data_IF_237766438605
#
_entry.id   IF_237766438605
#
_cell.length_a   1.000
_cell.length_b   1.000
_cell.length_c   1.000
_cell.angle_alpha   90.00
_cell.angle_beta   90.00
_cell.angle_gamma   90.00
#
_symmetry.space_group_name_H-M   'P 1'
#
loop_
_entity.id
_entity.type
_entity.pdbx_description
1 polymer ?
2 polymer ?
3 water ?
#
# COMPACT_ATOMS: atom_id res chain seq x y z
N UNK A 7 15.10 -1.53 -10.88
CA UNK A 7 15.87 -2.00 -9.73
C UNK A 7 16.55 -3.34 -10.06
N UNK A 8 16.36 -4.35 -9.19
CA UNK A 8 17.03 -5.64 -9.37
C UNK A 8 16.67 -6.27 -10.72
N UNK A 9 17.49 -7.25 -11.12
CA UNK A 9 17.35 -7.82 -12.45
C UNK A 9 16.11 -8.72 -12.55
N UNK A 10 15.95 -9.64 -11.60
CA UNK A 10 14.80 -10.54 -11.65
C UNK A 10 13.48 -9.80 -11.39
N UNK A 11 13.53 -8.65 -10.74
CA UNK A 11 12.29 -7.90 -10.54
C UNK A 11 11.86 -7.21 -11.82
N UNK A 12 12.81 -6.61 -12.55
CA UNK A 12 12.50 -6.00 -13.85
C UNK A 12 11.95 -7.02 -14.84
N UNK A 13 12.53 -8.23 -14.85
CA UNK A 13 12.07 -9.25 -15.78
C UNK A 13 10.69 -9.77 -15.40
N UNK A 14 10.40 -9.82 -14.09
CA UNK A 14 9.06 -10.22 -13.64
C UNK A 14 8.04 -9.17 -14.05
N UNK A 15 8.37 -7.89 -13.86
CA UNK A 15 7.50 -6.80 -14.29
C UNK A 15 7.28 -6.83 -15.79
N UNK A 16 8.34 -7.10 -16.56
CA UNK A 16 8.21 -7.14 -18.01
C UNK A 16 7.43 -8.36 -18.47
N UNK A 17 7.65 -9.51 -17.81
CA UNK A 17 6.91 -10.70 -18.15
C UNK A 17 5.44 -10.55 -17.82
N UNK A 18 5.11 -9.83 -16.75
CA UNK A 18 3.71 -9.56 -16.45
C UNK A 18 3.07 -8.67 -17.50
N UNK A 19 3.77 -7.62 -17.92
CA UNK A 19 3.26 -6.74 -18.98
C UNK A 19 3.02 -7.52 -20.26
N UNK A 20 3.93 -8.43 -20.59
CA UNK A 20 3.88 -9.13 -21.87
C UNK A 20 2.94 -10.33 -21.86
N UNK A 21 2.39 -10.69 -20.71
CA UNK A 21 1.57 -11.89 -20.63
C UNK A 21 2.37 -13.18 -20.70
N UNK A 22 3.68 -13.11 -20.45
CA UNK A 22 4.59 -14.26 -20.52
C UNK A 22 4.48 -15.05 -19.22
N UNK A 23 3.40 -15.83 -19.11
CA UNK A 23 3.06 -16.49 -17.85
C UNK A 23 4.18 -17.45 -17.41
N UNK A 24 4.84 -18.12 -18.36
CA UNK A 24 5.85 -19.11 -17.96
C UNK A 24 7.00 -18.46 -17.23
N UNK A 25 7.49 -17.32 -17.75
CA UNK A 25 8.56 -16.61 -17.06
C UNK A 25 8.09 -16.04 -15.72
N UNK A 26 6.84 -15.61 -15.64
CA UNK A 26 6.30 -15.20 -14.35
C UNK A 26 6.35 -16.36 -13.36
N UNK A 27 5.94 -17.54 -13.80
CA UNK A 27 5.97 -18.68 -12.89
C UNK A 27 7.38 -19.00 -12.43
N UNK A 28 8.40 -18.66 -13.24
CA UNK A 28 9.77 -18.99 -12.85
C UNK A 28 10.42 -17.92 -11.99
N UNK A 29 9.98 -16.66 -12.07
CA UNK A 29 10.60 -15.58 -11.33
C UNK A 29 9.80 -15.16 -10.12
N UNK A 30 8.57 -15.62 -9.98
CA UNK A 30 7.68 -15.14 -8.94
C UNK A 30 7.97 -15.84 -7.62
N UNK A 31 8.41 -15.06 -6.63
CA UNK A 31 8.63 -15.49 -5.27
C UNK A 31 7.81 -14.60 -4.33
N UNK A 32 7.81 -14.98 -3.05
CA UNK A 32 7.12 -14.19 -2.04
C UNK A 32 7.73 -12.79 -1.95
N UNK A 33 9.03 -12.68 -2.21
CA UNK A 33 9.70 -11.40 -2.12
C UNK A 33 9.44 -10.50 -3.32
N UNK A 34 9.07 -11.08 -4.47
CA UNK A 34 8.97 -10.31 -5.70
C UNK A 34 7.54 -10.13 -6.21
N UNK A 35 6.57 -10.87 -5.68
CA UNK A 35 5.23 -10.85 -6.26
C UNK A 35 4.62 -9.45 -6.19
N UNK A 36 5.01 -8.65 -5.20
CA UNK A 36 4.49 -7.29 -5.03
C UNK A 36 5.56 -6.22 -5.21
N UNK A 37 6.60 -6.52 -5.99
CA UNK A 37 7.68 -5.57 -6.23
C UNK A 37 7.22 -4.41 -7.11
N UNK A 38 7.69 -3.21 -6.78
CA UNK A 38 7.31 -1.97 -7.46
C UNK A 38 8.35 -1.60 -8.51
N UNK A 39 7.90 -0.93 -9.56
CA UNK A 39 8.75 -0.57 -10.69
C UNK A 39 9.33 0.81 -10.41
N UNK A 40 10.60 0.84 -10.01
CA UNK A 40 11.23 2.09 -9.62
C UNK A 40 11.35 3.06 -10.79
N UNK A 41 11.56 2.56 -12.02
CA UNK A 41 11.79 3.43 -13.17
C UNK A 41 10.51 3.85 -13.87
N UNK A 42 9.37 3.87 -13.17
CA UNK A 42 8.12 4.30 -13.76
C UNK A 42 7.22 4.98 -12.76
N UNK A 43 5.93 4.62 -12.74
CA UNK A 43 5.00 5.09 -11.73
C UNK A 43 4.85 4.10 -10.57
N UNK A 44 5.88 3.27 -10.35
CA UNK A 44 5.93 2.33 -9.22
C UNK A 44 4.79 1.32 -9.25
N UNK A 45 4.43 0.85 -10.44
CA UNK A 45 3.41 -0.19 -10.58
C UNK A 45 3.97 -1.54 -10.13
N UNK A 46 3.08 -2.39 -9.64
CA UNK A 46 3.42 -3.78 -9.31
C UNK A 46 3.11 -4.68 -10.49
N UNK A 47 3.58 -5.94 -10.46
CA UNK A 47 3.23 -6.85 -11.58
C UNK A 47 1.74 -6.94 -11.82
N UNK A 48 0.93 -6.88 -10.76
CA UNK A 48 -0.52 -6.94 -10.92
C UNK A 48 -1.05 -5.71 -11.63
N UNK A 49 -0.42 -4.55 -11.46
CA UNK A 49 -0.82 -3.37 -12.22
C UNK A 49 -0.63 -3.61 -13.72
N UNK A 50 0.54 -4.13 -14.09
CA UNK A 50 0.83 -4.37 -15.50
C UNK A 50 -0.08 -5.42 -16.09
N UNK A 51 -0.18 -6.58 -15.44
CA UNK A 51 -1.02 -7.63 -15.98
C UNK A 51 -2.48 -7.18 -16.09
N UNK A 52 -2.93 -6.34 -15.16
CA UNK A 52 -4.32 -5.87 -15.20
C UNK A 52 -4.54 -4.83 -16.30
N UNK A 53 -3.58 -3.92 -16.48
CA UNK A 53 -3.73 -2.90 -17.50
C UNK A 53 -3.62 -3.44 -18.92
N UNK A 54 -2.86 -4.52 -19.10
CA UNK A 54 -2.64 -5.09 -20.42
C UNK A 54 -3.46 -6.35 -20.68
N UNK A 55 -4.47 -6.61 -19.85
CA UNK A 55 -5.44 -7.68 -20.12
C UNK A 55 -4.76 -9.04 -20.17
N UNK A 56 -3.84 -9.29 -19.23
CA UNK A 56 -3.15 -10.59 -19.12
C UNK A 56 -3.88 -11.44 -18.08
N UNK A 57 -5.03 -11.98 -18.49
CA UNK A 57 -5.93 -12.64 -17.54
C UNK A 57 -5.22 -13.79 -16.85
N UNK A 58 -4.46 -14.60 -17.60
CA UNK A 58 -3.80 -15.76 -16.99
C UNK A 58 -2.75 -15.32 -15.98
N UNK A 59 -2.03 -14.24 -16.26
CA UNK A 59 -1.07 -13.75 -15.28
C UNK A 59 -1.78 -13.15 -14.07
N UNK A 60 -2.90 -12.44 -14.29
CA UNK A 60 -3.67 -11.88 -13.18
C UNK A 60 -4.13 -12.98 -12.25
N UNK A 61 -4.71 -14.05 -12.81
CA UNK A 61 -5.13 -15.18 -12.00
C UNK A 61 -3.97 -15.78 -11.24
N UNK A 62 -2.82 -15.97 -11.91
CA UNK A 62 -1.66 -16.54 -11.23
C UNK A 62 -1.19 -15.66 -10.08
N UNK A 63 -1.09 -14.34 -10.32
CA UNK A 63 -0.56 -13.45 -9.29
C UNK A 63 -1.48 -13.41 -8.07
N UNK A 64 -2.77 -13.25 -8.28
CA UNK A 64 -3.69 -13.20 -7.16
C UNK A 64 -3.61 -14.49 -6.35
N UNK A 65 -3.46 -15.63 -7.01
CA UNK A 65 -3.37 -16.88 -6.30
C UNK A 65 -2.11 -16.95 -5.45
N UNK A 66 -1.02 -16.32 -5.90
CA UNK A 66 0.26 -16.35 -5.19
C UNK A 66 0.49 -15.09 -4.36
N UNK A 67 -0.58 -14.50 -3.83
CA UNK A 67 -0.44 -13.47 -2.83
C UNK A 67 -0.19 -12.07 -3.34
N UNK A 68 -0.53 -11.77 -4.59
CA UNK A 68 -0.39 -10.40 -5.08
C UNK A 68 -1.39 -9.51 -4.38
N UNK A 69 -0.95 -8.30 -4.05
CA UNK A 69 -1.75 -7.35 -3.29
C UNK A 69 -2.74 -6.67 -4.23
N UNK A 70 -4.01 -7.02 -4.09
CA UNK A 70 -5.03 -6.43 -4.96
C UNK A 70 -5.22 -4.94 -4.65
N UNK A 71 -4.76 -4.46 -3.49
CA UNK A 71 -4.94 -3.08 -3.06
C UNK A 71 -3.70 -2.21 -3.26
N UNK A 72 -2.65 -2.74 -3.90
CA UNK A 72 -1.40 -2.01 -4.01
C UNK A 72 -1.57 -0.72 -4.79
N UNK A 73 -1.02 0.37 -4.25
CA UNK A 73 -1.12 1.67 -4.88
C UNK A 73 0.19 2.03 -5.56
N UNK A 74 0.10 2.57 -6.76
CA UNK A 74 1.29 3.04 -7.47
C UNK A 74 1.56 4.49 -7.05
N UNK A 75 2.51 5.15 -7.71
CA UNK A 75 2.92 6.49 -7.30
C UNK A 75 1.77 7.48 -7.32
N UNK A 76 0.80 7.30 -8.21
CA UNK A 76 -0.33 8.21 -8.25
C UNK A 76 -1.54 7.79 -7.46
N UNK A 77 -1.43 6.69 -6.71
CA UNK A 77 -2.55 6.18 -5.93
C UNK A 77 -3.49 5.24 -6.65
N UNK A 78 -3.12 4.76 -7.84
CA UNK A 78 -3.99 3.82 -8.55
C UNK A 78 -3.78 2.40 -8.04
N UNK A 79 -4.88 1.66 -7.92
CA UNK A 79 -4.84 0.23 -7.65
C UNK A 79 -5.05 -0.52 -8.96
N UNK A 80 -4.74 -1.82 -9.03
CA UNK A 80 -4.96 -2.55 -10.29
C UNK A 80 -6.37 -2.45 -10.87
N UNK A 81 -7.41 -2.27 -10.03
CA UNK A 81 -8.76 -2.12 -10.57
C UNK A 81 -8.88 -0.85 -11.41
N UNK A 82 -8.12 0.20 -11.08
CA UNK A 82 -8.11 1.40 -11.92
C UNK A 82 -7.61 1.07 -13.32
N UNK A 83 -6.47 0.37 -13.41
CA UNK A 83 -5.86 0.08 -14.70
C UNK A 83 -6.81 -0.73 -15.57
N UNK A 84 -7.46 -1.75 -14.99
CA UNK A 84 -8.37 -2.59 -15.76
C UNK A 84 -9.60 -1.82 -16.21
N UNK A 85 -10.16 -0.97 -15.34
CA UNK A 85 -11.36 -0.21 -15.68
C UNK A 85 -11.08 0.85 -16.74
N UNK A 86 -9.88 1.43 -16.72
CA UNK A 86 -9.53 2.44 -17.70
C UNK A 86 -9.48 1.88 -19.11
N UNK A 87 -9.06 0.62 -19.28
CA UNK A 87 -8.88 0.04 -20.61
C UNK A 87 -9.95 -0.97 -20.97
N UNK A 88 -11.06 -1.00 -20.26
CA UNK A 88 -12.21 -1.81 -20.64
C UNK A 88 -12.03 -3.30 -20.46
N UNK A 89 -11.12 -3.74 -19.60
CA UNK A 89 -10.85 -5.16 -19.43
C UNK A 89 -11.86 -5.71 -18.43
N UNK A 90 -13.02 -6.12 -18.95
CA UNK A 90 -14.11 -6.56 -18.08
C UNK A 90 -13.72 -7.79 -17.27
N UNK A 91 -13.15 -8.80 -17.94
CA UNK A 91 -12.83 -10.05 -17.25
C UNK A 91 -11.78 -9.82 -16.17
N UNK A 92 -10.80 -8.95 -16.44
CA UNK A 92 -9.82 -8.65 -15.40
C UNK A 92 -10.48 -7.90 -14.24
N UNK A 93 -11.32 -6.91 -14.55
CA UNK A 93 -11.99 -6.16 -13.49
C UNK A 93 -12.87 -7.06 -12.64
N UNK A 94 -13.59 -7.97 -13.27
CA UNK A 94 -14.42 -8.89 -12.51
C UNK A 94 -13.59 -9.81 -11.63
N UNK A 95 -12.40 -10.20 -12.09
CA UNK A 95 -11.51 -11.03 -11.30
C UNK A 95 -10.98 -10.27 -10.08
N UNK A 96 -10.61 -9.00 -10.26
CA UNK A 96 -10.09 -8.20 -9.15
C UNK A 96 -11.17 -7.98 -8.08
N UNK A 97 -12.39 -7.64 -8.51
CA UNK A 97 -13.47 -7.44 -7.55
C UNK A 97 -13.75 -8.73 -6.79
N UNK A 98 -13.73 -9.87 -7.51
CA UNK A 98 -13.94 -11.18 -6.88
C UNK A 98 -12.90 -11.46 -5.80
N UNK A 99 -11.69 -10.93 -5.94
CA UNK A 99 -10.62 -11.13 -4.97
C UNK A 99 -10.46 -9.96 -4.02
N UNK A 100 -11.50 -9.15 -3.84
CA UNK A 100 -11.51 -8.16 -2.78
C UNK A 100 -11.14 -6.74 -3.15
N UNK A 101 -11.02 -6.42 -4.44
CA UNK A 101 -10.73 -5.04 -4.81
C UNK A 101 -11.85 -4.13 -4.33
N UNK A 102 -11.46 -3.01 -3.74
CA UNK A 102 -12.41 -2.02 -3.22
C UNK A 102 -12.85 -1.12 -4.38
N UNK A 103 -14.14 -1.19 -4.74
CA UNK A 103 -14.59 -0.49 -5.93
C UNK A 103 -14.65 1.02 -5.74
N UNK A 104 -14.72 1.52 -4.51
CA UNK A 104 -14.78 2.95 -4.28
C UNK A 104 -13.46 3.56 -3.86
N UNK A 105 -12.35 2.81 -4.00
CA UNK A 105 -11.04 3.38 -3.72
C UNK A 105 -10.79 4.56 -4.66
N UNK A 106 -10.01 5.54 -4.19
CA UNK A 106 -9.75 6.74 -4.98
C UNK A 106 -8.25 7.01 -4.96
N UNK A 107 -7.75 7.52 -6.07
CA UNK A 107 -6.32 7.81 -6.19
C UNK A 107 -6.05 9.19 -5.56
N UNK A 108 -4.85 9.74 -5.81
CA UNK A 108 -4.47 11.00 -5.17
C UNK A 108 -5.32 12.17 -5.62
N UNK A 109 -5.93 12.07 -6.81
CA UNK A 109 -6.86 13.07 -7.30
C UNK A 109 -8.31 12.71 -7.01
N UNK A 110 -8.54 11.69 -6.17
CA UNK A 110 -9.87 11.22 -5.79
C UNK A 110 -10.67 10.69 -6.98
N UNK A 111 -9.99 10.24 -8.04
CA UNK A 111 -10.64 9.48 -9.11
C UNK A 111 -10.87 8.05 -8.64
N UNK A 112 -12.13 7.61 -8.62
CA UNK A 112 -12.44 6.21 -8.34
C UNK A 112 -12.40 5.40 -9.63
N UNK A 113 -12.44 4.07 -9.54
CA UNK A 113 -12.59 3.28 -10.77
C UNK A 113 -13.83 3.63 -11.57
N UNK A 114 -14.89 4.10 -10.92
CA UNK A 114 -16.05 4.52 -11.68
C UNK A 114 -15.77 5.78 -12.48
N UNK A 115 -14.92 6.68 -11.96
CA UNK A 115 -14.49 7.83 -12.75
C UNK A 115 -13.78 7.39 -14.01
N UNK A 116 -12.85 6.43 -13.86
CA UNK A 116 -12.09 5.92 -15.00
C UNK A 116 -13.02 5.30 -16.04
N UNK A 117 -13.92 4.43 -15.60
CA UNK A 117 -14.79 3.74 -16.54
C UNK A 117 -15.76 4.69 -17.21
N UNK A 118 -16.27 5.67 -16.46
CA UNK A 118 -17.19 6.64 -17.04
C UNK A 118 -16.48 7.57 -18.03
N UNK A 119 -15.28 8.02 -17.69
CA UNK A 119 -14.58 8.94 -18.60
C UNK A 119 -14.12 8.23 -19.87
N UNK A 120 -13.85 6.92 -19.79
CA UNK A 120 -13.40 6.18 -20.97
C UNK A 120 -14.54 5.54 -21.74
N UNK A 121 -15.78 5.61 -21.25
CA UNK A 121 -16.91 5.09 -21.99
C UNK A 121 -17.11 3.58 -21.92
N UNK A 122 -16.83 2.98 -20.75
CA UNK A 122 -16.94 1.52 -20.59
C UNK A 122 -18.23 1.20 -19.83
N UNK A 123 -19.30 0.99 -20.59
CA UNK A 123 -20.61 0.77 -19.97
C UNK A 123 -20.62 -0.48 -19.11
N UNK A 124 -20.13 -1.59 -19.64
CA UNK A 124 -20.19 -2.84 -18.89
C UNK A 124 -19.37 -2.74 -17.61
N UNK A 125 -18.22 -2.05 -17.69
CA UNK A 125 -17.42 -1.81 -16.49
C UNK A 125 -18.20 -0.96 -15.49
N UNK A 126 -18.84 0.11 -15.96
CA UNK A 126 -19.66 0.93 -15.06
C UNK A 126 -20.72 0.07 -14.40
N UNK A 127 -21.41 -0.75 -15.19
CA UNK A 127 -22.45 -1.60 -14.63
C UNK A 127 -21.87 -2.58 -13.62
N UNK A 128 -20.72 -3.17 -13.94
CA UNK A 128 -20.08 -4.12 -13.03
C UNK A 128 -19.79 -3.48 -11.67
N UNK A 129 -19.21 -2.27 -11.69
CA UNK A 129 -18.86 -1.57 -10.46
C UNK A 129 -20.10 -1.18 -9.66
N UNK A 130 -21.14 -0.69 -10.34
CA UNK A 130 -22.38 -0.33 -9.65
C UNK A 130 -23.03 -1.55 -9.00
N UNK A 131 -22.97 -2.70 -9.69
CA UNK A 131 -23.55 -3.93 -9.14
C UNK A 131 -22.77 -4.45 -7.94
N UNK A 132 -21.56 -3.96 -7.72
CA UNK A 132 -20.78 -4.33 -6.54
C UNK A 132 -20.63 -3.16 -5.58
N UNK A 133 -21.50 -2.15 -5.65
CA UNK A 133 -21.55 -1.12 -4.63
C UNK A 133 -20.83 0.20 -4.91
N UNK A 134 -20.42 0.44 -6.16
CA UNK A 134 -19.76 1.71 -6.46
C UNK A 134 -20.72 2.89 -6.26
N UNK A 135 -20.18 3.98 -5.73
CA UNK A 135 -20.97 5.15 -5.42
C UNK A 135 -20.84 6.17 -6.55
N UNK A 136 -21.90 6.40 -7.34
CA UNK A 136 -21.80 7.38 -8.44
C UNK A 136 -21.75 8.84 -7.99
N UNK A 137 -21.84 9.13 -6.70
CA UNK A 137 -21.87 10.52 -6.24
C UNK A 137 -20.52 11.02 -5.74
N UNK A 138 -19.48 10.19 -5.78
CA UNK A 138 -18.17 10.61 -5.28
C UNK A 138 -17.56 11.64 -6.21
N UNK A 139 -17.05 12.73 -5.65
CA UNK A 139 -16.43 13.79 -6.45
C UNK A 139 -14.91 13.66 -6.35
N UNK A 140 -14.24 13.92 -7.48
CA UNK A 140 -12.79 13.92 -7.50
C UNK A 140 -12.31 15.29 -7.04
N UNK A 141 -11.01 15.54 -7.19
CA UNK A 141 -10.43 16.81 -6.73
C UNK A 141 -11.02 18.00 -7.48
N UNK A 142 -11.43 17.81 -8.74
CA UNK A 142 -11.99 18.88 -9.55
C UNK A 142 -13.49 19.09 -9.33
N UNK A 143 -14.08 18.41 -8.36
CA UNK A 143 -15.50 18.50 -8.08
C UNK A 143 -16.41 17.72 -9.01
N UNK A 144 -15.87 16.84 -9.84
CA UNK A 144 -16.63 16.10 -10.83
C UNK A 144 -16.99 14.71 -10.31
N UNK A 145 -18.27 14.35 -10.45
CA UNK A 145 -18.73 12.98 -10.28
C UNK A 145 -18.38 12.15 -11.51
N UNK A 146 -18.52 10.82 -11.45
CA UNK A 146 -18.35 10.03 -12.68
C UNK A 146 -19.28 10.47 -13.79
N UNK A 147 -20.51 10.86 -13.46
CA UNK A 147 -21.45 11.33 -14.49
C UNK A 147 -20.93 12.59 -15.17
N UNK A 148 -20.26 13.47 -14.44
CA UNK A 148 -19.77 14.71 -15.03
C UNK A 148 -18.65 14.46 -16.03
N UNK A 149 -18.01 13.29 -15.98
CA UNK A 149 -16.94 12.96 -16.92
C UNK A 149 -17.44 12.21 -18.15
N UNK A 150 -18.72 11.83 -18.19
CA UNK A 150 -19.21 11.06 -19.32
C UNK A 150 -19.22 11.93 -20.56
N UNK A 151 -18.64 11.41 -21.65
CA UNK A 151 -18.67 12.10 -22.93
C UNK A 151 -20.08 12.20 -23.45
N UNK A 152 -20.39 13.32 -24.12
CA UNK A 152 -21.62 13.40 -24.89
C UNK A 152 -21.60 12.32 -25.96
N UNK A 153 -22.73 11.64 -26.14
CA UNK A 153 -22.82 10.54 -27.06
C UNK A 153 -22.83 9.18 -26.39
N UNK A 154 -22.30 9.08 -25.16
CA UNK A 154 -22.44 7.88 -24.35
C UNK A 154 -23.71 8.01 -23.51
N UNK A 155 -24.85 8.00 -24.21
CA UNK A 155 -26.10 8.28 -23.52
C UNK A 155 -26.54 7.12 -22.63
N UNK A 156 -26.15 5.88 -22.95
CA UNK A 156 -26.50 4.76 -22.08
C UNK A 156 -25.78 4.83 -20.75
N UNK A 157 -24.55 5.34 -20.74
CA UNK A 157 -23.83 5.51 -19.47
C UNK A 157 -24.46 6.63 -18.65
N UNK A 158 -24.83 7.73 -19.30
CA UNK A 158 -25.47 8.82 -18.58
C UNK A 158 -26.77 8.37 -17.94
N UNK A 159 -27.55 7.56 -18.66
CA UNK A 159 -28.78 7.04 -18.08
C UNK A 159 -28.46 6.06 -16.96
N UNK A 160 -27.42 5.25 -17.12
CA UNK A 160 -27.05 4.28 -16.09
C UNK A 160 -26.64 4.99 -14.81
N UNK A 161 -25.77 6.00 -14.92
CA UNK A 161 -25.33 6.74 -13.74
C UNK A 161 -26.42 7.62 -13.15
N UNK A 162 -27.45 7.95 -13.94
CA UNK A 162 -28.61 8.67 -13.44
C UNK A 162 -29.49 7.80 -12.55
N UNK A 163 -29.40 6.48 -12.69
CA UNK A 163 -30.21 5.57 -11.92
C UNK A 163 -31.19 4.77 -12.74
N UNK A 164 -31.12 4.88 -14.06
CA UNK A 164 -31.99 4.10 -14.93
C UNK A 164 -31.66 2.60 -14.81
N UNK A 165 -32.55 1.77 -15.33
CA UNK A 165 -32.32 0.33 -15.33
C UNK A 165 -31.19 -0.02 -16.29
N UNK A 166 -30.34 -0.95 -15.88
CA UNK A 166 -29.20 -1.32 -16.70
C UNK A 166 -29.63 -2.22 -17.86
N UNK A 167 -28.75 -2.29 -18.86
CA UNK A 167 -28.99 -3.13 -20.03
C UNK A 167 -28.37 -4.52 -19.81
N UNK B 8 12.10 12.11 -7.21
CA UNK B 8 12.10 13.54 -7.45
C UNK B 8 12.95 14.25 -6.40
N UNK B 9 13.27 15.52 -6.66
CA UNK B 9 14.16 16.27 -5.77
C UNK B 9 13.44 16.66 -4.48
N UNK B 10 12.24 17.23 -4.58
CA UNK B 10 11.53 17.68 -3.39
C UNK B 10 11.10 16.53 -2.49
N UNK B 11 11.03 15.30 -3.02
CA UNK B 11 10.67 14.17 -2.19
C UNK B 11 11.81 13.73 -1.29
N UNK B 12 13.03 13.70 -1.81
CA UNK B 12 14.19 13.37 -0.98
C UNK B 12 14.30 14.33 0.20
N UNK B 13 14.00 15.62 -0.03
CA UNK B 13 14.11 16.58 1.06
C UNK B 13 13.08 16.33 2.15
N UNK B 14 11.87 15.87 1.80
CA UNK B 14 10.90 15.51 2.83
C UNK B 14 11.35 14.28 3.61
N UNK B 15 11.85 13.27 2.90
CA UNK B 15 12.34 12.06 3.56
C UNK B 15 13.48 12.37 4.53
N UNK B 16 14.38 13.28 4.15
CA UNK B 16 15.49 13.61 5.03
C UNK B 16 15.03 14.48 6.20
N UNK B 17 14.10 15.41 5.95
CA UNK B 17 13.56 16.21 7.05
C UNK B 17 12.77 15.37 8.02
N UNK B 18 12.09 14.33 7.51
CA UNK B 18 11.39 13.39 8.37
C UNK B 18 12.37 12.60 9.22
N UNK B 19 13.46 12.13 8.63
CA UNK B 19 14.50 11.45 9.38
C UNK B 19 15.10 12.36 10.45
N UNK B 20 15.29 13.64 10.13
CA UNK B 20 15.97 14.59 10.99
C UNK B 20 15.08 15.24 12.04
N UNK B 21 13.76 15.03 11.98
CA UNK B 21 12.89 15.72 12.90
C UNK B 21 12.67 17.19 12.59
N UNK B 22 12.97 17.61 11.35
CA UNK B 22 12.90 18.99 10.90
C UNK B 22 11.44 19.34 10.57
N UNK B 23 10.70 19.69 11.63
CA UNK B 23 9.24 19.85 11.54
C UNK B 23 8.86 20.94 10.54
N UNK B 24 9.62 22.03 10.52
CA UNK B 24 9.26 23.15 9.65
C UNK B 24 9.37 22.79 8.18
N UNK B 25 10.46 22.12 7.80
CA UNK B 25 10.64 21.71 6.40
C UNK B 25 9.59 20.67 5.98
N UNK B 26 9.21 19.78 6.89
CA UNK B 26 8.10 18.88 6.62
C UNK B 26 6.83 19.68 6.36
N UNK B 27 6.58 20.69 7.19
CA UNK B 27 5.35 21.47 7.07
C UNK B 27 5.25 22.20 5.74
N UNK B 28 6.39 22.52 5.11
CA UNK B 28 6.37 23.21 3.82
C UNK B 28 6.35 22.27 2.62
N UNK B 29 6.76 21.02 2.80
CA UNK B 29 6.82 20.04 1.72
C UNK B 29 5.73 18.98 1.78
N UNK B 30 4.94 18.94 2.85
CA UNK B 30 3.96 17.87 2.98
C UNK B 30 2.73 18.22 2.14
N UNK B 31 2.50 17.45 1.07
CA UNK B 31 1.33 17.58 0.22
C UNK B 31 0.64 16.22 0.12
N UNK B 32 -0.51 16.20 -0.57
CA UNK B 32 -1.18 14.95 -0.83
C UNK B 32 -0.32 14.03 -1.69
N UNK B 33 0.46 14.59 -2.61
CA UNK B 33 1.26 13.78 -3.52
C UNK B 33 2.54 13.23 -2.87
N UNK B 34 3.02 13.87 -1.80
CA UNK B 34 4.31 13.51 -1.23
C UNK B 34 4.25 12.92 0.17
N UNK B 35 3.10 13.01 0.86
CA UNK B 35 3.05 12.61 2.27
C UNK B 35 3.37 11.13 2.45
N UNK B 36 3.04 10.30 1.46
CA UNK B 36 3.30 8.87 1.49
C UNK B 36 4.30 8.44 0.44
N UNK B 37 5.19 9.36 0.04
CA UNK B 37 6.16 9.06 -1.00
C UNK B 37 7.20 8.06 -0.51
N UNK B 38 7.53 7.08 -1.35
CA UNK B 38 8.48 6.06 -0.96
C UNK B 38 9.88 6.34 -1.49
N UNK B 39 10.88 5.84 -0.76
CA UNK B 39 12.29 6.08 -1.04
C UNK B 39 12.83 4.94 -1.92
N UNK B 40 13.02 5.23 -3.20
CA UNK B 40 13.47 4.19 -4.14
C UNK B 40 14.86 3.69 -3.80
N UNK B 41 15.73 4.55 -3.27
CA UNK B 41 17.14 4.22 -3.05
C UNK B 41 17.39 3.58 -1.69
N UNK B 42 16.37 2.95 -1.10
CA UNK B 42 16.52 2.27 0.16
C UNK B 42 15.57 1.09 0.26
N UNK B 43 14.88 0.98 1.39
CA UNK B 43 13.84 -0.03 1.57
C UNK B 43 12.46 0.49 1.20
N UNK B 44 12.38 1.53 0.38
CA UNK B 44 11.10 2.07 -0.08
C UNK B 44 10.24 2.49 1.09
N UNK B 45 10.88 3.06 2.11
CA UNK B 45 10.19 3.60 3.26
C UNK B 45 9.46 4.90 2.90
N UNK B 46 8.37 5.15 3.61
CA UNK B 46 7.65 6.40 3.52
C UNK B 46 8.17 7.36 4.58
N UNK B 47 7.82 8.65 4.50
CA UNK B 47 8.22 9.58 5.57
C UNK B 47 7.81 9.13 6.95
N UNK B 48 6.64 8.51 7.08
CA UNK B 48 6.22 8.03 8.40
C UNK B 48 7.14 6.91 8.89
N UNK B 49 7.71 6.11 7.98
CA UNK B 49 8.68 5.11 8.40
C UNK B 49 9.91 5.78 9.04
N UNK B 50 10.45 6.80 8.38
CA UNK B 50 11.65 7.44 8.89
C UNK B 50 11.38 8.15 10.21
N UNK B 51 10.32 8.96 10.25
CA UNK B 51 10.00 9.70 11.48
C UNK B 51 9.75 8.77 12.66
N UNK B 52 9.14 7.60 12.42
CA UNK B 52 8.88 6.66 13.51
C UNK B 52 10.14 5.94 13.94
N UNK B 53 10.99 5.54 12.99
CA UNK B 53 12.20 4.82 13.33
C UNK B 53 13.22 5.67 14.07
N UNK B 54 13.20 6.99 13.85
CA UNK B 54 14.16 7.89 14.46
C UNK B 54 13.55 8.71 15.61
N UNK B 55 12.35 8.35 16.07
CA UNK B 55 11.74 8.94 17.25
C UNK B 55 11.47 10.44 17.08
N UNK B 56 11.00 10.83 15.91
CA UNK B 56 10.66 12.24 15.63
C UNK B 56 9.19 12.46 15.94
N UNK B 57 8.88 12.52 17.24
CA UNK B 57 7.50 12.53 17.71
C UNK B 57 6.71 13.66 17.07
N UNK B 58 7.33 14.84 16.93
CA UNK B 58 6.61 15.96 16.36
C UNK B 58 6.28 15.72 14.89
N UNK B 59 7.22 15.13 14.15
CA UNK B 59 6.97 14.84 12.73
C UNK B 59 5.91 13.74 12.61
N UNK B 60 5.99 12.72 13.46
CA UNK B 60 4.99 11.65 13.43
C UNK B 60 3.60 12.22 13.68
N UNK B 61 3.46 13.10 14.67
CA UNK B 61 2.16 13.70 14.96
C UNK B 61 1.64 14.51 13.77
N UNK B 62 2.52 15.30 13.16
CA UNK B 62 2.10 16.15 12.04
C UNK B 62 1.70 15.30 10.84
N UNK B 63 2.51 14.29 10.51
CA UNK B 63 2.22 13.44 9.35
C UNK B 63 0.89 12.72 9.51
N UNK B 64 0.66 12.14 10.69
CA UNK B 64 -0.60 11.44 10.94
C UNK B 64 -1.80 12.36 10.74
N UNK B 65 -1.68 13.63 11.14
CA UNK B 65 -2.79 14.56 10.97
C UNK B 65 -2.98 14.99 9.53
N UNK B 66 -2.02 14.72 8.64
CA UNK B 66 -2.05 15.18 7.25
C UNK B 66 -1.99 14.04 6.25
N UNK B 67 -2.65 12.93 6.57
CA UNK B 67 -2.85 11.85 5.61
C UNK B 67 -1.73 10.83 5.48
N UNK B 68 -0.86 10.71 6.48
CA UNK B 68 0.16 9.68 6.44
C UNK B 68 -0.49 8.31 6.66
N UNK B 69 -0.04 7.33 5.88
CA UNK B 69 -0.59 5.98 5.88
C UNK B 69 0.06 5.12 6.96
N UNK B 70 -0.69 4.83 8.03
CA UNK B 70 -0.17 3.93 9.06
C UNK B 70 -0.03 2.48 8.57
N UNK B 71 -0.59 2.13 7.41
CA UNK B 71 -0.52 0.76 6.92
C UNK B 71 0.51 0.57 5.81
N UNK B 72 1.25 1.61 5.44
CA UNK B 72 2.18 1.51 4.33
C UNK B 72 3.28 0.52 4.67
N UNK B 73 3.59 -0.39 3.73
CA UNK B 73 4.62 -1.39 3.90
C UNK B 73 5.85 -1.01 3.08
N UNK B 74 7.03 -1.28 3.63
CA UNK B 74 8.26 -1.04 2.90
C UNK B 74 8.60 -2.28 2.07
N UNK B 75 9.80 -2.29 1.48
CA UNK B 75 10.17 -3.36 0.56
C UNK B 75 10.09 -4.73 1.24
N UNK B 76 10.35 -4.79 2.54
CA UNK B 76 10.30 -6.01 3.32
C UNK B 76 9.00 -6.27 4.05
N UNK B 77 7.96 -5.45 3.83
CA UNK B 77 6.67 -5.64 4.47
C UNK B 77 6.51 -5.00 5.83
N UNK B 78 7.43 -4.13 6.24
CA UNK B 78 7.34 -3.47 7.55
C UNK B 78 6.41 -2.26 7.46
N UNK B 79 5.59 -2.08 8.49
CA UNK B 79 4.81 -0.84 8.63
C UNK B 79 5.55 0.05 9.64
N UNK B 80 5.23 1.35 9.73
CA UNK B 80 5.94 2.22 10.70
C UNK B 80 5.93 1.72 12.13
N UNK B 81 4.90 0.99 12.57
CA UNK B 81 4.90 0.47 13.93
C UNK B 81 6.05 -0.51 14.14
N UNK B 82 6.46 -1.22 13.09
CA UNK B 82 7.66 -2.06 13.16
C UNK B 82 8.89 -1.23 13.48
N UNK B 83 9.06 -0.11 12.75
CA UNK B 83 10.22 0.74 12.96
C UNK B 83 10.27 1.29 14.37
N UNK B 84 9.12 1.76 14.88
CA UNK B 84 9.07 2.31 16.23
C UNK B 84 9.34 1.24 17.28
N UNK B 85 8.78 0.05 17.09
CA UNK B 85 8.97 -1.03 18.08
C UNK B 85 10.40 -1.56 18.08
N UNK B 86 11.07 -1.58 16.92
CA UNK B 86 12.42 -2.12 16.87
C UNK B 86 13.39 -1.28 17.69
N UNK B 87 13.20 0.04 17.72
CA UNK B 87 14.13 0.93 18.39
C UNK B 87 13.58 1.47 19.70
N UNK B 88 12.55 0.85 20.25
CA UNK B 88 12.08 1.18 21.59
C UNK B 88 11.38 2.52 21.74
N UNK B 89 10.80 3.06 20.67
CA UNK B 89 10.17 4.38 20.73
C UNK B 89 8.74 4.25 21.23
N UNK B 90 8.59 4.29 22.55
CA UNK B 90 7.29 4.04 23.18
C UNK B 90 6.25 5.08 22.77
N UNK B 91 6.60 6.36 22.86
CA UNK B 91 5.64 7.41 22.57
C UNK B 91 5.19 7.36 21.12
N UNK B 92 6.13 7.09 20.20
CA UNK B 92 5.75 6.98 18.80
C UNK B 92 4.84 5.79 18.57
N UNK B 93 5.15 4.66 19.22
CA UNK B 93 4.33 3.47 19.04
C UNK B 93 2.91 3.70 19.52
N UNK B 94 2.75 4.34 20.69
CA UNK B 94 1.39 4.61 21.19
C UNK B 94 0.64 5.56 20.26
N UNK B 95 1.33 6.53 19.67
CA UNK B 95 0.68 7.44 18.73
C UNK B 95 0.17 6.68 17.51
N UNK B 96 0.98 5.78 16.96
CA UNK B 96 0.56 5.01 15.79
C UNK B 96 -0.64 4.13 16.12
N UNK B 97 -0.62 3.46 17.27
CA UNK B 97 -1.73 2.62 17.67
C UNK B 97 -2.98 3.47 17.86
N UNK B 98 -2.82 4.67 18.42
CA UNK B 98 -3.94 5.57 18.60
C UNK B 98 -4.57 5.97 17.27
N UNK B 99 -3.76 6.03 16.21
CA UNK B 99 -4.25 6.42 14.89
C UNK B 99 -4.51 5.20 13.98
N UNK B 100 -4.67 4.01 14.55
CA UNK B 100 -5.15 2.87 13.83
C UNK B 100 -4.12 1.86 13.37
N UNK B 101 -2.87 1.96 13.82
CA UNK B 101 -1.88 0.95 13.44
C UNK B 101 -2.32 -0.42 13.96
N UNK B 102 -2.20 -1.43 13.10
CA UNK B 102 -2.58 -2.80 13.42
C UNK B 102 -1.44 -3.48 14.17
N UNK B 103 -1.68 -3.86 15.44
CA UNK B 103 -0.60 -4.40 16.25
C UNK B 103 -0.19 -5.81 15.84
N UNK B 104 -1.05 -6.56 15.14
CA UNK B 104 -0.72 -7.92 14.74
C UNK B 104 -0.34 -8.03 13.28
N UNK B 105 -0.13 -6.90 12.60
CA UNK B 105 0.31 -6.94 11.21
C UNK B 105 1.69 -7.63 11.16
N UNK B 106 1.98 -8.29 10.05
CA UNK B 106 3.20 -9.06 9.90
C UNK B 106 3.89 -8.68 8.61
N UNK B 107 5.23 -8.70 8.63
CA UNK B 107 6.01 -8.36 7.46
C UNK B 107 6.13 -9.61 6.58
N UNK B 108 7.00 -9.56 5.56
CA UNK B 108 7.09 -10.66 4.62
C UNK B 108 7.59 -11.96 5.23
N UNK B 109 8.33 -11.88 6.35
CA UNK B 109 8.77 -13.06 7.10
C UNK B 109 7.83 -13.39 8.24
N UNK B 110 6.66 -12.75 8.29
CA UNK B 110 5.66 -12.96 9.35
C UNK B 110 6.16 -12.52 10.73
N UNK B 111 7.10 -11.57 10.76
CA UNK B 111 7.43 -10.88 12.00
C UNK B 111 6.35 -9.82 12.26
N UNK B 112 5.68 -9.91 13.40
CA UNK B 112 4.80 -8.86 13.87
C UNK B 112 5.62 -7.83 14.63
N UNK B 113 5.04 -6.69 14.98
CA UNK B 113 5.74 -5.75 15.89
C UNK B 113 6.15 -6.39 17.21
N UNK B 114 5.38 -7.37 17.70
CA UNK B 114 5.77 -8.03 18.94
C UNK B 114 7.03 -8.89 18.77
N UNK B 115 7.22 -9.49 17.60
CA UNK B 115 8.48 -10.18 17.32
C UNK B 115 9.64 -9.19 17.36
N UNK B 116 9.49 -8.03 16.73
CA UNK B 116 10.52 -7.00 16.70
C UNK B 116 10.89 -6.55 18.11
N UNK B 117 9.88 -6.26 18.94
CA UNK B 117 10.16 -5.74 20.27
C UNK B 117 10.85 -6.78 21.13
N UNK B 118 10.42 -8.04 21.02
CA UNK B 118 11.04 -9.11 21.79
C UNK B 118 12.48 -9.37 21.33
N UNK B 119 12.72 -9.30 20.02
CA UNK B 119 14.05 -9.57 19.50
C UNK B 119 15.02 -8.45 19.83
N UNK B 120 14.54 -7.22 19.99
CA UNK B 120 15.40 -6.09 20.29
C UNK B 120 15.52 -5.81 21.78
N UNK B 121 14.80 -6.57 22.62
CA UNK B 121 14.91 -6.39 24.06
C UNK B 121 14.15 -5.21 24.60
N UNK B 122 13.00 -4.88 24.01
CA UNK B 122 12.22 -3.71 24.39
C UNK B 122 11.05 -4.16 25.28
N UNK B 123 11.27 -4.11 26.60
CA UNK B 123 10.28 -4.57 27.56
C UNK B 123 9.01 -3.72 27.53
N UNK B 124 9.16 -2.39 27.57
CA UNK B 124 7.98 -1.52 27.58
C UNK B 124 7.19 -1.61 26.29
N UNK B 125 7.88 -1.70 25.15
CA UNK B 125 7.18 -1.87 23.87
C UNK B 125 6.39 -3.17 23.88
N UNK B 126 6.99 -4.26 24.38
CA UNK B 126 6.28 -5.52 24.46
C UNK B 126 5.02 -5.38 25.29
N UNK B 127 5.13 -4.76 26.47
CA UNK B 127 3.97 -4.62 27.35
C UNK B 127 2.90 -3.74 26.71
N UNK B 128 3.33 -2.65 26.08
CA UNK B 128 2.38 -1.78 25.37
C UNK B 128 1.59 -2.56 24.31
N UNK B 129 2.29 -3.34 23.49
CA UNK B 129 1.62 -4.08 22.42
C UNK B 129 0.66 -5.11 22.98
N UNK B 130 1.06 -5.81 24.05
CA UNK B 130 0.17 -6.78 24.67
C UNK B 130 -1.09 -6.11 25.20
N UNK B 131 -0.95 -4.91 25.78
CA UNK B 131 -2.10 -4.19 26.31
C UNK B 131 -3.05 -3.70 25.22
N UNK B 132 -2.61 -3.67 23.95
CA UNK B 132 -3.48 -3.27 22.84
C UNK B 132 -3.82 -4.44 21.92
N UNK B 133 -3.73 -5.67 22.42
CA UNK B 133 -4.25 -6.82 21.72
C UNK B 133 -3.25 -7.63 20.94
N UNK B 134 -1.95 -7.39 21.11
CA UNK B 134 -0.97 -8.17 20.39
C UNK B 134 -1.04 -9.62 20.83
N UNK B 135 -0.92 -10.53 19.87
CA UNK B 135 -1.09 -11.95 20.10
C UNK B 135 0.28 -12.59 20.32
N UNK B 136 0.62 -13.01 21.54
CA UNK B 136 1.96 -13.56 21.80
C UNK B 136 2.17 -14.96 21.22
N UNK B 137 1.15 -15.59 20.63
CA UNK B 137 1.27 -16.93 20.10
C UNK B 137 1.48 -16.97 18.60
N UNK B 138 1.54 -15.81 17.94
CA UNK B 138 1.71 -15.79 16.50
C UNK B 138 3.13 -16.22 16.14
N UNK B 139 3.24 -17.16 15.20
CA UNK B 139 4.52 -17.72 14.78
C UNK B 139 4.94 -17.09 13.44
N UNK B 140 6.24 -16.82 13.30
CA UNK B 140 6.75 -16.31 12.04
C UNK B 140 7.04 -17.49 11.10
N UNK B 141 7.75 -17.22 10.01
CA UNK B 141 8.00 -18.27 9.02
C UNK B 141 8.82 -19.42 9.59
N UNK B 142 9.70 -19.14 10.54
CA UNK B 142 10.52 -20.17 11.16
C UNK B 142 9.80 -20.91 12.29
N UNK B 143 8.50 -20.68 12.46
CA UNK B 143 7.78 -21.30 13.55
C UNK B 143 8.02 -20.69 14.91
N UNK B 144 8.62 -19.50 14.96
CA UNK B 144 8.97 -18.87 16.22
C UNK B 144 7.92 -17.85 16.65
N UNK B 145 7.48 -17.96 17.90
CA UNK B 145 6.72 -16.92 18.55
C UNK B 145 7.67 -15.82 18.97
N UNK B 146 7.16 -14.65 19.37
CA UNK B 146 8.04 -13.63 19.96
C UNK B 146 8.84 -14.13 21.15
N UNK B 147 8.28 -15.07 21.93
CA UNK B 147 9.02 -15.60 23.07
C UNK B 147 10.33 -16.25 22.63
N UNK B 148 10.32 -16.90 21.46
CA UNK B 148 11.50 -17.57 20.92
C UNK B 148 12.59 -16.60 20.47
N UNK B 149 12.26 -15.34 20.20
CA UNK B 149 13.24 -14.40 19.70
C UNK B 149 13.91 -13.60 20.80
N UNK B 150 13.47 -13.76 22.05
CA UNK B 150 14.00 -12.97 23.16
C UNK B 150 15.45 -13.35 23.41
N UNK B 151 16.32 -12.34 23.51
CA UNK B 151 17.71 -12.58 23.83
C UNK B 151 17.83 -13.19 25.23
N UNK B 152 18.76 -14.13 25.36
CA UNK B 152 19.06 -14.68 26.67
C UNK B 152 19.50 -13.56 27.62
N UNK B 153 18.99 -13.60 28.85
CA UNK B 153 19.27 -12.59 29.84
C UNK B 153 18.13 -11.61 30.07
N UNK B 154 17.23 -11.45 29.09
CA UNK B 154 16.02 -10.64 29.27
C UNK B 154 14.91 -11.54 29.84
N UNK B 155 15.11 -11.95 31.09
CA UNK B 155 14.19 -12.91 31.71
C UNK B 155 12.85 -12.27 32.03
N UNK B 156 12.81 -10.94 32.23
CA UNK B 156 11.55 -10.28 32.50
C UNK B 156 10.67 -10.21 31.26
N UNK B 157 11.28 -10.10 30.07
CA UNK B 157 10.49 -10.11 28.83
C UNK B 157 9.90 -11.50 28.59
N UNK B 158 10.68 -12.54 28.89
CA UNK B 158 10.18 -13.92 28.77
C UNK B 158 8.99 -14.17 29.68
N UNK B 159 9.05 -13.66 30.93
CA UNK B 159 7.94 -13.83 31.86
C UNK B 159 6.72 -13.03 31.42
N UNK B 160 6.94 -11.84 30.87
CA UNK B 160 5.84 -11.03 30.35
C UNK B 160 5.14 -11.72 29.18
N UNK B 161 5.92 -12.25 28.23
CA UNK B 161 5.37 -12.96 27.08
C UNK B 161 4.82 -14.35 27.43
N UNK B 162 4.67 -14.72 28.69
CA UNK B 162 4.13 -16.03 29.06
C UNK B 162 2.94 -15.87 30.00
N UNK C 4 2.03 17.65 -9.30
CA UNK C 4 2.07 17.79 -10.75
C UNK C 4 0.69 17.53 -11.36
N UNK C 5 0.68 17.07 -12.61
CA UNK C 5 -0.55 16.70 -13.30
C UNK C 5 -0.77 15.19 -13.18
N UNK C 6 -2.04 14.80 -13.28
CA UNK C 6 -2.38 13.38 -13.20
C UNK C 6 -2.03 12.66 -14.50
N UNK C 7 -1.42 11.49 -14.36
CA UNK C 7 -1.03 10.70 -15.51
C UNK C 7 -2.09 9.68 -15.90
N UNK C 8 -1.69 8.75 -16.75
CA UNK C 8 -2.56 7.68 -17.19
C UNK C 8 -2.12 6.34 -16.59
N UNK C 9 -3.04 5.41 -16.38
CA UNK C 9 -2.65 4.12 -15.83
C UNK C 9 -1.83 3.33 -16.83
N UNK C 10 -0.97 2.47 -16.30
CA UNK C 10 -0.26 1.52 -17.16
C UNK C 10 -1.25 0.56 -17.79
N UNK C 11 -1.16 0.35 -19.09
CA UNK C 11 -2.02 -0.59 -19.77
C UNK C 11 -2.26 -0.21 -21.23
N UNK C 12 -3.14 -0.98 -21.86
CA UNK C 12 -3.49 -0.77 -23.24
C UNK C 12 -4.72 -1.56 -23.64
N UNK C 13 -5.39 -1.12 -24.69
CA UNK C 13 -6.60 -1.81 -25.16
C UNK C 13 -6.29 -2.99 -26.05
N UNK D 5 19.00 -12.56 4.96
CA UNK D 5 18.02 -12.13 3.98
C UNK D 5 17.16 -11.00 4.57
N UNK D 6 16.65 -11.23 5.77
CA UNK D 6 15.84 -10.21 6.43
C UNK D 6 16.71 -9.06 6.92
N UNK D 7 16.26 -7.83 6.65
CA UNK D 7 17.01 -6.65 7.02
C UNK D 7 16.57 -6.07 8.35
N UNK D 8 17.04 -4.85 8.60
CA UNK D 8 16.65 -4.12 9.79
C UNK D 8 15.76 -2.95 9.40
N UNK D 9 14.85 -2.53 10.25
CA UNK D 9 14.01 -1.38 9.90
C UNK D 9 14.83 -0.10 9.88
N UNK D 10 14.39 0.86 9.07
CA UNK D 10 15.00 2.18 9.06
C UNK D 10 14.76 2.87 10.40
N UNK D 11 15.83 3.35 11.02
CA UNK D 11 15.71 4.07 12.27
C UNK D 11 16.91 3.83 13.16
N UNK D 12 16.84 4.36 14.37
CA UNK D 12 17.89 4.18 15.37
C UNK D 12 17.49 4.60 16.77
N UNK D 13 18.15 4.02 17.76
CA UNK D 13 17.91 4.37 19.17
C UNK D 13 19.06 5.28 19.63
N UNK D 14 18.88 5.95 20.76
CA UNK D 14 19.93 6.83 21.28
C UNK D 14 19.68 7.16 22.75
#
# INVERSE_FOLDING_TARGET
GAMGSGNSEADRQLLEAAKAGDVETVKKLCTVQSVNCRDIEGRQSTPLHFAAGYNRVSVVEYLLQHGADVHAKDKGGLVPLHNACSYGHYEVAELLVKHGAVVNVADLWKFTPLHEAAAKGKYEICKLLLQHGADPTKKNRDGNTPLDLVKDGDTDIQDLLRGDAAL
GAMGSGNSEADRQLLEAAKAGDVETVKKLCTVQSVNCRDIEGRQSTPLHFAAGYNRVSVVEYLLQHGADVHAKDKGGLVPLHNACSYGHYEVAELLVKHGAVVNVADLWKFTPLHEAAAKGKYEICKLLLQHGADPTKKNRDGNTPLDLVKDGDTDIQDLLRGDAAL
ERDTQRGEPEGGSQDQ
ERDTQRGEPEGGSQDQ
#
